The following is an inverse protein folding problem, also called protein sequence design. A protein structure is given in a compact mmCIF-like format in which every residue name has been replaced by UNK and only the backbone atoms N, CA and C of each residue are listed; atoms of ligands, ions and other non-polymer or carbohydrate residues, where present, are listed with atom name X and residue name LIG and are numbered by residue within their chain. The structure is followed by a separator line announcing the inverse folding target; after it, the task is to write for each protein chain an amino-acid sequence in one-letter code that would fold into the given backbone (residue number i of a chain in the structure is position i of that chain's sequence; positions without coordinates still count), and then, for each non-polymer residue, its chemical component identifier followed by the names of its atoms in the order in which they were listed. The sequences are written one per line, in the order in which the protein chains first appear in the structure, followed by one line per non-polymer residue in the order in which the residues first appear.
data_IF_293487809918
#
_entry.id   IF_293487809918
#
_cell.length_a   1.000
_cell.length_b   1.000
_cell.length_c   1.000
_cell.angle_alpha   90.00
_cell.angle_beta   90.00
_cell.angle_gamma   90.00
#
_symmetry.space_group_name_H-M   'P 1'
#
loop_
_entity.id
_entity.type
_entity.pdbx_description
1 polymer ?
#
# COMPACT_ATOMS: atom_id res chain seq x y z
N UNK A 1 -2.49 29.72 -13.86
CA UNK A 1 -2.40 28.26 -14.77
C UNK A 1 -3.63 27.12 -14.05
N UNK A 2 -4.17 26.84 -15.40
CA UNK A 2 -5.36 25.70 -15.35
C UNK A 2 -4.37 24.48 -15.05
N UNK A 3 -5.42 23.19 -14.26
CA UNK A 3 -5.35 22.25 -14.27
C UNK A 3 -6.77 21.33 -14.65
N UNK A 4 -6.64 21.16 -15.87
CA UNK A 4 -7.29 20.14 -16.92
C UNK A 4 -7.79 18.50 -15.61
N UNK A 5 -8.99 18.97 -15.38
CA UNK A 5 -9.88 17.70 -14.76
C UNK A 5 -11.24 17.53 -15.40
N UNK A 6 -11.33 15.73 -14.95
CA UNK A 6 -12.35 15.11 -15.82
C UNK A 6 -13.84 15.52 -15.05
N UNK A 7 -14.82 16.01 -15.25
CA UNK A 7 -16.03 15.74 -14.57
C UNK A 7 -16.44 14.42 -14.48
N UNK A 8 -16.79 13.34 -13.68
CA UNK A 8 -17.49 12.80 -13.17
C UNK A 8 -18.84 12.92 -13.69
N UNK A 9 -19.70 11.26 -14.71
CA UNK A 9 -20.12 11.38 -15.81
C UNK A 9 -21.60 11.28 -14.80
N UNK A 10 -21.31 10.14 -13.20
CA UNK A 10 -22.28 9.91 -12.75
C UNK A 10 -21.77 9.83 -11.09
N UNK A 11 -22.41 11.36 -10.74
CA UNK A 11 -22.62 11.36 -9.48
C UNK A 11 -23.81 10.78 -8.41
N UNK A 12 -23.92 9.77 -9.13
CA UNK A 12 -24.50 8.56 -8.08
C UNK A 12 -23.89 9.09 -6.45
N UNK A 13 -25.21 9.09 -5.45
CA UNK A 13 -24.67 8.68 -4.20
C UNK A 13 -23.85 8.16 -3.67
N UNK A 14 -22.38 8.12 -4.12
CA UNK A 14 -22.01 6.22 -3.40
C UNK A 14 -21.86 6.35 -2.59
N UNK A 15 -23.15 5.98 -1.71
CA UNK A 15 -23.41 5.93 -0.29
C UNK A 15 -23.45 7.39 -0.31
N UNK A 16 -24.56 7.76 0.68
CA UNK A 16 -25.05 9.36 0.90
C UNK A 16 -23.47 9.62 2.20
N UNK A 17 -22.53 8.86 2.56
CA UNK A 17 -21.52 9.20 3.19
C UNK A 17 -20.25 9.20 2.77
N UNK A 18 -19.82 9.57 1.67
CA UNK A 18 -18.27 9.84 1.08
C UNK A 18 -17.96 11.33 1.05
N UNK A 19 -17.14 11.34 1.61
CA UNK A 19 -16.76 12.74 2.40
C UNK A 19 -15.52 13.55 1.26
N UNK A 20 -15.36 13.35 0.57
CA UNK A 20 -15.00 14.05 -1.19
C UNK A 20 -15.69 14.08 -2.67
N UNK A 21 -15.42 14.85 -3.15
CA UNK A 21 -16.46 15.41 -4.39
C UNK A 21 -15.55 14.92 -5.49
N UNK A 22 -15.01 14.24 -5.14
CA UNK A 22 -13.64 13.76 -6.44
C UNK A 22 -12.50 12.55 -6.11
N UNK A 23 -12.04 12.21 -7.03
CA UNK A 23 -10.18 11.99 -7.05
C UNK A 23 -9.23 12.56 -7.62
N UNK A 24 -8.09 12.72 -7.26
CA UNK A 24 -6.60 13.14 -8.02
C UNK A 24 -6.17 11.84 -8.34
N UNK A 25 -6.26 11.32 -9.60
CA UNK A 25 -5.54 10.24 -10.33
C UNK A 25 -3.77 10.47 -10.46
N UNK A 26 -2.90 9.80 -9.75
CA UNK A 26 -2.16 9.88 -9.56
C UNK A 26 -0.89 8.80 -10.65
N UNK A 27 -1.82 8.31 -11.97
CA UNK A 27 -1.34 7.16 -12.52
C UNK A 27 -0.34 8.15 -13.72
N UNK A 28 0.07 7.03 -14.66
CA UNK A 28 1.23 7.29 -15.28
C UNK A 28 1.24 7.89 -16.94
N UNK A 29 -0.18 8.72 -16.89
CA UNK A 29 -0.44 9.28 -18.29
C UNK A 29 0.09 10.26 -17.94
N UNK A 30 -0.05 10.66 -20.02
CA UNK A 30 1.01 11.71 -20.24
C UNK A 30 -0.23 13.13 -19.93
N UNK A 31 -1.53 12.94 -19.76
CA UNK A 31 -2.35 14.19 -19.40
C UNK A 31 -2.93 14.15 -17.42
N UNK A 32 -2.01 13.33 -17.29
CA UNK A 32 -1.91 13.50 -15.54
C UNK A 32 -1.56 14.58 -15.00
N UNK A 33 -2.37 14.90 -13.25
CA UNK A 33 -2.08 15.75 -12.41
C UNK A 33 -0.71 16.34 -12.92
N UNK A 34 0.51 15.50 -12.32
CA UNK A 34 2.27 15.57 -12.26
C UNK A 34 3.02 16.35 -13.89
N UNK A 35 2.19 15.81 -15.21
CA UNK A 35 2.47 16.46 -16.07
C UNK A 35 1.83 17.95 -16.53
N UNK A 36 0.95 17.90 -15.60
CA UNK A 36 0.41 18.89 -16.09
C UNK A 36 0.93 20.29 -15.08
N UNK A 37 1.52 19.96 -14.14
CA UNK A 37 2.40 21.23 -12.86
C UNK A 37 3.58 21.28 -13.90
N UNK A 38 4.47 19.74 -14.54
CA UNK A 38 5.42 19.89 -14.86
C UNK A 38 5.11 21.51 -16.57
N UNK A 39 4.09 21.11 -16.86
CA UNK A 39 3.76 22.19 -17.92
C UNK A 39 3.51 23.55 -17.70
N UNK A 40 3.12 23.78 -16.48
CA UNK A 40 3.12 24.64 -15.94
C UNK A 40 4.36 25.23 -15.44
N UNK A 41 5.72 25.11 -15.52
CA UNK A 41 6.72 24.79 -14.70
C UNK A 41 6.73 25.10 -13.25
N UNK A 42 5.71 25.10 -13.05
CA UNK A 42 5.43 24.71 -11.01
C UNK A 42 6.45 23.50 -10.54
N UNK A 43 6.55 22.73 -11.02
CA UNK A 43 7.77 21.71 -10.76
C UNK A 43 8.56 21.36 -11.84
N UNK A 44 9.95 20.82 -11.87
CA UNK A 44 10.65 20.63 -12.59
C UNK A 44 10.98 18.39 -13.20
N UNK A 45 10.01 18.01 -11.80
CA UNK A 45 10.19 16.66 -11.97
C UNK A 45 9.24 16.02 -12.06
N UNK A 46 9.32 14.80 -12.42
CA UNK A 46 8.24 13.53 -12.81
C UNK A 46 8.19 12.94 -11.15
N UNK A 47 7.67 13.58 -10.27
CA UNK A 47 8.39 12.71 -9.12
C UNK A 47 6.73 12.38 -8.12
N UNK A 48 6.51 11.63 -7.46
CA UNK A 48 5.36 11.82 -6.51
C UNK A 48 5.94 11.03 -5.14
N UNK A 49 5.58 11.68 -4.24
CA UNK A 49 6.36 11.05 -2.82
C UNK A 49 4.38 11.12 -1.80
N UNK A 50 4.05 10.02 -1.38
CA UNK A 50 3.02 9.81 -0.46
C UNK A 50 3.64 9.31 0.86
N UNK A 51 3.19 9.50 1.89
CA UNK A 51 3.61 9.06 3.10
C UNK A 51 2.15 9.03 3.95
N UNK A 52 1.37 7.85 4.34
CA UNK A 52 0.44 7.74 5.38
C UNK A 52 0.50 7.19 6.83
N UNK A 53 -0.10 8.51 7.42
CA UNK A 53 0.45 8.40 8.86
C UNK A 53 -0.98 7.30 9.26
N UNK A 54 -0.93 6.75 10.35
CA UNK A 54 -1.03 5.45 10.88
C UNK A 54 -2.32 5.94 12.04
N UNK A 55 -2.32 7.18 12.52
CA UNK A 55 -3.42 7.67 13.35
C UNK A 55 -4.27 8.78 12.57
N UNK A 56 -4.16 9.17 10.99
CA UNK A 56 -4.40 9.83 10.26
C UNK A 56 -3.24 10.55 9.90
N UNK A 57 -3.39 11.26 8.76
CA UNK A 57 -2.69 12.65 8.23
C UNK A 57 -1.24 12.05 7.48
N UNK A 58 -0.48 12.62 7.10
CA UNK A 58 0.68 12.50 6.67
C UNK A 58 0.66 13.49 5.38
N UNK A 59 1.57 13.14 4.16
CA UNK A 59 2.12 13.79 3.67
C UNK A 59 1.77 13.29 1.58
N UNK A 60 1.53 14.58 1.01
CA UNK A 60 1.79 13.88 -0.36
C UNK A 60 3.00 15.06 -1.19
N UNK A 61 3.37 14.99 -1.77
CA UNK A 61 4.66 15.87 -2.40
C UNK A 61 4.45 15.53 -4.00
N UNK A 62 4.75 16.40 -4.46
CA UNK A 62 5.36 16.90 -6.09
C UNK A 62 6.24 17.17 -6.41
N UNK A 63 7.37 16.89 -7.71
CA UNK A 63 8.34 16.82 -7.75
C UNK A 63 9.87 16.81 -6.66
N UNK A 64 9.45 16.61 -5.41
CA UNK A 64 10.12 16.65 -4.34
C UNK A 64 11.23 14.80 -4.82
N UNK A 65 12.63 15.66 -4.44
CA UNK A 65 13.79 14.53 -4.70
C UNK A 65 14.01 14.14 -3.00
N UNK A 66 13.67 13.02 -2.56
CA UNK A 66 13.85 12.25 -1.49
C UNK A 66 15.54 11.36 -1.57
N UNK A 67 16.22 12.30 -0.47
CA UNK A 67 17.42 12.03 -0.41
C UNK A 67 18.16 11.23 1.11
N UNK A 68 16.71 10.20 1.25
CA UNK A 68 16.87 9.22 2.69
C UNK A 68 17.52 8.29 2.53
N UNK A 69 18.57 8.11 3.87
CA UNK A 69 19.50 6.78 3.43
C UNK A 69 17.98 5.32 4.03
N UNK A 70 18.32 4.62 3.37
CA UNK A 70 17.25 3.02 3.03
C UNK A 70 16.46 3.22 2.36
N UNK A 71 16.12 4.21 1.70
CA UNK A 71 14.87 3.87 0.13
C UNK A 71 15.46 2.42 -0.53
N UNK A 72 14.88 1.40 -0.13
CA UNK A 72 14.29 0.46 -1.33
C UNK A 72 14.09 0.76 -2.61
N UNK A 73 14.67 0.50 -3.50
CA UNK A 73 14.18 1.02 -5.36
C UNK A 73 14.31 -0.10 -5.73
N UNK A 74 13.12 -0.32 -6.63
CA UNK A 74 12.50 -1.29 -8.00
C UNK A 74 12.41 -0.66 -8.82
N UNK A 75 12.99 -1.22 -10.06
CA UNK A 75 12.32 -1.09 -11.65
C UNK A 75 10.68 -0.87 -11.63
N UNK A 76 10.53 -0.17 -12.39
CA UNK A 76 9.02 0.20 -12.67
C UNK A 76 8.84 -0.96 -13.93
N UNK A 77 8.12 -1.81 -13.91
CA UNK A 77 7.82 -2.82 -15.08
C UNK A 77 6.53 -2.31 -15.56
N UNK A 78 6.42 -2.68 -16.78
CA UNK A 78 5.55 -2.32 -17.55
C UNK A 78 4.43 -3.35 -17.10
N UNK A 79 3.22 -2.70 -16.53
CA UNK A 79 2.20 -4.12 -16.68
C UNK A 79 1.14 -3.13 -16.42
N UNK A 80 0.25 -3.26 -17.52
CA UNK A 80 -1.00 -2.65 -18.01
C UNK A 80 -0.16 -1.04 -17.63
N UNK A 81 -1.29 -0.10 -17.24
CA UNK A 81 -1.00 1.51 -16.68
C UNK A 81 -0.74 1.82 -14.93
N UNK A 82 0.09 0.49 -14.39
CA UNK A 82 -0.38 0.47 -13.00
C UNK A 82 1.13 0.76 -12.79
N UNK A 83 1.20 1.10 -11.37
CA UNK A 83 3.15 1.39 -10.71
C UNK A 83 3.19 -0.14 -10.36
N UNK A 84 4.40 -1.01 -10.92
CA UNK A 84 4.16 -2.28 -10.45
C UNK A 84 5.87 -2.64 -10.23
N UNK A 85 6.13 -3.18 -9.43
CA UNK A 85 7.55 -3.31 -9.60
C UNK A 85 7.86 -5.08 -9.89
N UNK A 86 7.01 -5.65 -10.75
CA UNK A 86 6.67 -6.64 -11.49
C UNK A 86 6.01 -7.65 -10.60
N UNK A 87 6.63 -8.93 -10.26
CA UNK A 87 6.23 -10.61 -10.23
C UNK A 87 7.10 -10.40 -8.08
N UNK A 88 5.80 -10.72 -7.38
CA UNK A 88 6.43 -10.74 -6.07
C UNK A 88 5.80 -12.70 -5.90
N UNK A 89 6.75 -12.75 -4.80
CA UNK A 89 6.55 -13.93 -3.79
C UNK A 89 6.33 -13.37 -2.87
N UNK A 90 5.59 -14.03 -1.81
CA UNK A 90 5.17 -13.75 -0.43
C UNK A 90 5.91 -14.66 0.21
N UNK A 91 6.31 -13.99 1.57
CA UNK A 91 6.90 -14.85 2.44
C UNK A 91 6.23 -14.15 4.13
N UNK A 92 6.41 -15.46 4.88
CA UNK A 92 6.13 -14.70 6.70
C UNK A 92 7.14 -15.27 6.95
N UNK A 93 8.03 -14.61 8.03
CA UNK A 93 8.71 -14.35 8.93
C UNK A 93 10.20 -15.62 8.06
N UNK A 94 10.35 -15.26 7.16
CA UNK A 94 11.41 -15.84 6.14
C UNK A 94 10.92 -16.70 5.16
N UNK A 95 9.56 -17.57 5.63
CA UNK A 95 9.67 -18.86 5.32
C UNK A 95 8.67 -18.18 3.72
N UNK A 96 8.90 -19.11 2.58
CA UNK A 96 8.10 -18.41 1.18
C UNK A 96 6.40 -19.63 1.41
N UNK A 97 5.31 -19.11 1.68
CA UNK A 97 4.51 -18.99 1.50
C UNK A 97 3.94 -19.46 0.15
N UNK A 98 4.09 -18.43 -1.02
CA UNK A 98 3.83 -18.17 -2.03
C UNK A 98 4.83 -18.29 -3.46
N UNK A 99 5.60 -19.49 -4.44
CA UNK A 99 6.85 -19.14 -4.92
C UNK A 99 6.21 -18.63 -6.32
N UNK A 100 5.36 -18.55 -6.78
CA UNK A 100 5.38 -18.42 -8.30
C UNK A 100 5.37 -17.29 -8.81
N UNK A 101 5.09 -16.60 -7.91
CA UNK A 101 5.60 -14.94 -8.38
C UNK A 101 4.04 -14.64 -9.07
N UNK A 102 3.49 -12.97 -8.19
CA UNK A 102 2.46 -12.97 -8.99
C UNK A 102 2.82 -11.13 -9.40
N UNK A 103 2.64 -10.55 -10.06
CA UNK A 103 2.39 -8.83 -10.29
C UNK A 103 1.92 -8.32 -9.18
N UNK A 104 2.84 -7.39 -8.36
CA UNK A 104 2.00 -6.22 -7.61
C UNK A 104 2.30 -4.80 -7.81
N UNK A 105 0.96 -4.47 -7.54
CA UNK A 105 0.96 -2.82 -7.86
C UNK A 105 0.14 -2.39 -7.12
N UNK A 106 1.08 -0.92 -6.15
CA UNK A 106 1.25 0.27 -5.44
C UNK A 106 -0.48 0.35 -6.07
N UNK A 107 -1.43 0.33 -4.87
CA UNK A 107 -2.54 1.09 -5.10
C UNK A 107 -3.02 2.19 -3.92
N UNK A 108 -2.91 3.40 -4.21
CA UNK A 108 -3.65 4.40 -3.27
C UNK A 108 -4.90 4.60 -2.95
N UNK A 109 -5.74 3.80 -3.62
CA UNK A 109 -7.56 4.19 -4.13
C UNK A 109 -7.97 2.88 -3.34
N UNK A 110 -6.79 1.93 -3.00
CA UNK A 110 -7.08 1.13 -2.25
C UNK A 110 -6.97 0.94 -0.20
N UNK A 111 -7.87 0.87 0.41
CA UNK A 111 -7.59 0.85 2.06
C UNK A 111 -6.93 -0.14 1.94
N UNK A 112 -7.37 -1.78 1.58
CA UNK A 112 -6.74 -3.20 1.81
C UNK A 112 -5.74 -3.27 1.13
N UNK A 113 -5.00 -4.40 1.11
CA UNK A 113 -4.33 -5.25 0.44
C UNK A 113 -5.12 -6.05 -0.04
N UNK A 114 -4.85 -6.39 -1.22
CA UNK A 114 -5.87 -7.81 -2.27
C UNK A 114 -4.99 -8.70 -2.33
N UNK A 115 -4.74 -9.95 -2.42
CA UNK A 115 -4.25 -10.94 -2.85
C UNK A 115 -4.97 -11.94 -3.50
N UNK A 116 -4.44 -12.83 -4.60
CA UNK A 116 -5.34 -13.70 -5.15
C UNK A 116 -5.42 -14.45 -4.73
N UNK A 117 -6.75 -15.34 -4.94
CA UNK A 117 -7.38 -16.49 -4.14
C UNK A 117 -6.38 -17.75 -3.17
N UNK A 118 -5.54 -18.33 -4.23
CA UNK A 118 -4.42 -19.04 -4.30
C UNK A 118 -3.59 -18.70 -3.45
N UNK A 119 -3.24 -17.73 -3.20
CA UNK A 119 -1.78 -16.99 -2.28
C UNK A 119 -2.87 -16.73 -0.96
N UNK A 120 -4.14 -16.31 -1.11
CA UNK A 120 -5.08 -15.98 0.34
C UNK A 120 -5.15 -16.83 1.06
N UNK A 121 -5.99 -17.91 0.88
CA UNK A 121 -5.94 -19.03 0.94
C UNK A 121 -4.81 -19.50 2.21
N UNK A 122 -3.57 -20.10 1.75
CA UNK A 122 -2.64 -20.78 2.24
C UNK A 122 -2.15 -19.58 3.39
N UNK A 123 -2.18 -17.95 2.88
CA UNK A 123 -1.75 -17.33 3.79
C UNK A 123 -2.56 -17.25 5.25
N UNK A 124 -3.57 -17.17 4.96
CA UNK A 124 -4.75 -17.34 6.08
C UNK A 124 -4.28 -18.33 7.16
N UNK A 125 -4.12 -19.58 6.59
CA UNK A 125 -3.96 -20.84 7.31
C UNK A 125 -2.72 -20.57 8.30
N UNK A 126 -1.62 -19.98 7.24
CA UNK A 126 -0.35 -20.01 8.04
C UNK A 126 -0.52 -19.01 8.84
N UNK A 127 -1.37 -17.70 8.86
CA UNK A 127 -1.52 -17.12 10.12
C UNK A 127 -1.84 -17.26 11.56
N UNK A 128 -3.05 -18.55 10.88
CA UNK A 128 -3.65 -18.61 12.18
C UNK A 128 -3.03 -19.60 12.99
N UNK A 129 -2.29 -20.65 12.25
CA UNK A 129 -1.21 -21.55 12.38
C UNK A 129 0.03 -20.94 13.54
N UNK A 130 0.40 -19.45 12.90
CA UNK A 130 1.71 -19.04 13.56
C UNK A 130 0.78 -18.19 14.75
N UNK A 131 -0.06 -18.01 15.22
CA UNK A 131 -0.98 -17.27 16.50
C UNK A 131 -1.38 -18.37 17.16
N UNK A 132 -1.06 -19.62 17.04
CA UNK A 132 -2.02 -20.62 17.67
C UNK A 132 -3.03 -20.90 18.15
N UNK A 133 -3.33 -22.52 18.41
CA UNK A 133 -4.63 -23.04 18.55
C UNK A 133 -5.92 -22.46 19.73
N UNK A 134 -4.86 -21.62 20.59
CA UNK A 134 -4.92 -20.98 21.74
C UNK A 134 -6.63 -19.06 21.69
N UNK A 135 -5.83 -19.00 20.03
CA UNK A 135 -6.28 -17.63 19.46
C UNK A 135 -7.32 -18.20 19.18
N UNK A 136 -9.11 -18.15 18.80
CA UNK A 136 -9.82 -18.34 18.16
C UNK A 136 -10.17 -17.13 17.77
N UNK A 137 -10.76 -17.40 16.29
CA UNK A 137 -10.85 -16.21 15.45
C UNK A 137 -12.75 -15.65 16.19
N UNK A 138 -12.77 -14.68 16.02
CA UNK A 138 -14.12 -13.77 16.23
C UNK A 138 -14.92 -12.91 15.29
N UNK A 139 -16.18 -13.03 15.33
CA UNK A 139 -16.73 -12.21 14.28
C UNK A 139 -16.79 -11.34 14.72
N UNK A 140 -16.27 -9.96 13.60
CA UNK A 140 -16.11 -8.41 13.07
C UNK A 140 -17.06 -8.48 12.28
N UNK A 141 -17.58 -6.83 11.77
CA UNK A 141 -18.51 -6.20 11.02
C UNK A 141 -17.29 -6.10 9.94
N UNK A 142 -16.38 -5.62 10.48
CA UNK A 142 -15.44 -4.45 9.21
C UNK A 142 -14.57 -5.88 8.69
N UNK A 143 -14.03 -7.03 8.92
CA UNK A 143 -13.07 -7.81 8.55
C UNK A 143 -13.36 -9.14 8.67
N UNK A 144 -13.23 -9.76 7.73
CA UNK A 144 -13.41 -11.09 7.67
C UNK A 144 -12.77 -12.14 8.92
N UNK A 145 -11.24 -12.21 8.86
CA UNK A 145 -10.29 -12.46 9.69
C UNK A 145 -9.77 -12.18 11.38
N UNK A 146 -10.14 -11.79 12.22
CA UNK A 146 -10.07 -11.07 13.37
C UNK A 146 -9.71 -11.72 14.56
N UNK A 147 -9.06 -11.50 15.65
CA UNK A 147 -9.04 -12.40 16.61
C UNK A 147 -9.11 -11.47 18.01
N UNK A 148 -9.16 -11.80 19.74
CA UNK A 148 -8.92 -10.59 20.27
C UNK A 148 -7.33 -11.39 21.10
N UNK A 149 -6.63 -10.60 21.47
CA UNK A 149 -5.58 -10.63 22.10
C UNK A 149 -5.44 -9.55 23.35
N UNK A 150 -4.50 -9.82 24.81
CA UNK A 150 -4.53 -9.03 25.72
C UNK A 150 -4.05 -7.95 25.93
N UNK A 151 -3.54 -7.84 24.66
CA UNK A 151 -2.22 -6.42 24.35
C UNK A 151 -1.67 -6.48 23.12
N UNK A 152 -1.66 -5.10 22.81
CA UNK A 152 -0.25 -4.73 21.50
C UNK A 152 0.63 -5.06 21.79
N UNK A 153 1.52 -5.48 22.80
CA UNK A 153 2.85 -6.88 22.97
C UNK A 153 2.54 -8.24 22.78
N UNK A 154 1.38 -8.56 22.91
CA UNK A 154 1.26 -10.04 22.40
C UNK A 154 0.91 -10.23 21.10
N UNK A 155 0.11 -9.00 20.29
CA UNK A 155 -0.20 -9.19 18.91
C UNK A 155 1.58 -8.84 18.09
N UNK A 156 2.03 -8.44 18.67
CA UNK A 156 3.53 -7.46 18.15
C UNK A 156 4.54 -8.85 18.31
N UNK A 157 4.25 -9.99 19.57
CA UNK A 157 4.83 -11.00 19.10
C UNK A 157 4.73 -12.56 18.97
N UNK A 158 3.30 -12.27 18.19
CA UNK A 158 2.94 -13.15 17.75
C UNK A 158 2.81 -13.00 16.35
N UNK A 159 2.64 -12.03 15.79
CA UNK A 159 2.32 -11.75 14.32
C UNK A 159 3.71 -11.62 13.63
N UNK A 160 4.51 -12.19 12.70
CA UNK A 160 5.59 -12.05 12.43
C UNK A 160 5.80 -10.93 11.28
N UNK A 161 7.03 -10.74 10.52
CA UNK A 161 7.02 -9.54 9.37
C UNK A 161 6.61 -10.54 8.29
N UNK A 162 6.02 -9.82 7.13
CA UNK A 162 5.34 -10.06 5.52
C UNK A 162 6.66 -9.51 4.97
N UNK A 163 6.82 -10.51 3.72
CA UNK A 163 7.47 -9.61 2.48
C UNK A 163 6.83 -10.30 1.34
N UNK A 164 7.40 -9.35 0.76
CA UNK A 164 6.98 -9.32 -0.76
C UNK A 164 8.55 -9.12 -1.29
N UNK A 165 8.91 -10.35 -2.10
CA UNK A 165 9.95 -10.77 -2.79
C UNK A 165 10.09 -10.52 -3.89
N UNK A 166 10.72 -9.29 -4.98
CA UNK A 166 10.93 -9.23 -6.49
C UNK A 166 11.94 -9.57 -7.05
N UNK A 167 12.13 -9.32 -8.06
CA UNK A 167 13.30 -9.86 -8.80
C UNK A 167 14.63 -9.02 -8.45
N UNK A 168 16.39 -10.06 -8.44
CA UNK A 168 16.75 -8.63 -7.94
C UNK A 168 17.40 -8.73 -6.46
N UNK A 169 16.50 -9.40 -5.64
CA UNK A 169 16.76 -9.86 -3.87
C UNK A 169 15.91 -8.56 -3.14
N UNK A 170 15.24 -7.75 -4.52
CA UNK A 170 15.01 -6.56 -3.82
C UNK A 170 13.33 -7.34 -3.36
N UNK A 171 13.57 -6.28 -1.95
CA UNK A 171 11.98 -6.74 -1.30
C UNK A 171 11.59 -5.76 -0.24
N UNK A 172 9.73 -5.73 -0.58
CA UNK A 172 9.24 -4.93 0.44
C UNK A 172 9.25 -5.62 1.85
N UNK A 173 9.56 -4.97 3.07
CA UNK A 173 8.97 -5.38 4.15
C UNK A 173 8.11 -4.50 4.87
N UNK A 174 6.97 -6.06 5.22
CA UNK A 174 5.77 -5.34 5.83
C UNK A 174 5.49 -5.58 7.34
N UNK A 175 5.42 -4.89 8.01
CA UNK A 175 5.59 -4.95 9.49
C UNK A 175 4.05 -5.99 10.38
N UNK A 176 3.95 -6.50 11.07
CA UNK A 176 2.69 -6.96 11.50
C UNK A 176 1.64 -5.59 11.58
N UNK A 177 1.79 -4.63 12.62
CA UNK A 177 0.99 -3.37 11.92
C UNK A 177 0.60 -3.17 10.67
N UNK A 178 1.24 -3.61 9.70
CA UNK A 178 1.06 -3.25 8.31
C UNK A 178 -0.06 -4.28 7.77
N UNK A 179 0.01 -5.06 8.19
CA UNK A 179 -1.13 -6.05 7.73
C UNK A 179 -2.32 -6.17 8.84
N UNK A 180 -2.36 -5.80 10.04
CA UNK A 180 -3.44 -6.00 11.00
C UNK A 180 -3.98 -4.36 10.89
N UNK A 181 -5.28 -4.58 11.73
CA UNK A 181 -5.94 -3.21 12.09
C UNK A 181 -6.84 -3.55 13.20
N UNK A 182 -6.77 -2.25 13.95
CA UNK A 182 -7.60 -2.92 15.83
C UNK A 182 -8.57 -2.10 15.28
N UNK A 183 -10.03 -3.01 15.33
CA UNK A 183 -11.38 -1.98 15.04
C UNK A 183 -11.87 -1.68 15.80
N UNK A 184 -13.39 -1.30 15.68
CA UNK A 184 -14.18 -0.35 16.64
C UNK A 184 -14.35 -1.47 17.28
N UNK A 185 -14.42 -2.65 17.10
CA UNK A 185 -14.91 -3.74 17.84
C UNK A 185 -14.00 -3.80 19.20
N UNK A 186 -12.85 -3.69 18.96
CA UNK A 186 -11.65 -4.08 19.92
C UNK A 186 -10.92 -5.37 19.99
N UNK A 187 -10.99 -5.63 18.13
CA UNK A 187 -10.32 -6.58 17.60
C UNK A 187 -9.29 -6.60 16.85
N UNK A 188 -8.19 -7.57 16.43
CA UNK A 188 -7.08 -7.25 15.74
C UNK A 188 -7.67 -8.21 14.28
N UNK A 189 -7.99 -7.75 13.37
CA UNK A 189 -8.14 -8.18 11.63
C UNK A 189 -6.79 -7.87 10.59
N UNK A 190 -7.20 -9.24 9.88
CA UNK A 190 -6.05 -8.89 8.49
C UNK A 190 -6.77 -7.85 7.72
N UNK A 191 -6.16 -7.19 7.73
CA UNK A 191 -6.16 -6.15 6.06
C UNK A 191 -5.30 -6.65 4.99
N UNK A 192 -5.32 -7.64 5.01
CA UNK A 192 -5.44 -8.36 3.58
C UNK A 192 -6.80 -8.93 3.51
N UNK A 193 -7.17 -9.41 2.13
CA UNK A 193 -8.46 -9.66 1.71
C UNK A 193 -8.22 -10.59 0.38
N UNK A 194 -9.09 -11.27 0.27
CA UNK A 194 -8.86 -12.41 -0.26
C UNK A 194 -9.33 -11.40 -2.18
N UNK A 195 -8.54 -11.34 -3.28
CA UNK A 195 -8.75 -10.68 -4.38
C UNK A 195 -9.97 -10.95 -5.29
N UNK A 196 -10.75 -11.93 -5.14
CA UNK A 196 -11.75 -11.95 -5.62
C UNK A 196 -12.62 -11.26 -4.68
N UNK A 197 -12.52 -10.56 -3.93
CA UNK A 197 -13.73 -9.61 -3.48
C UNK A 197 -13.86 -7.86 -4.37
N UNK A 198 -12.64 -8.04 -5.12
CA UNK A 198 -13.50 -6.76 -6.36
C UNK A 198 -12.90 -7.13 -7.57
N UNK A 199 -13.04 -6.10 -8.60
CA UNK A 199 -12.85 -6.81 -10.09
C UNK A 199 -11.49 -6.64 -9.91
N UNK A 200 -10.89 -7.58 -11.21
CA UNK A 200 -9.48 -8.01 -11.26
C UNK A 200 -8.80 -8.16 -10.01
N UNK A 201 -9.08 -8.62 -9.17
CA UNK A 201 -8.40 -8.18 -8.24
C UNK A 201 -7.81 -9.71 -7.89
N UNK A 202 -8.26 -11.20 -8.42
CA UNK A 202 -7.91 -12.26 -8.73
C UNK A 202 -6.38 -12.19 -9.66
N UNK A 203 -6.20 -11.61 -10.05
CA UNK A 203 -4.84 -11.30 -11.13
C UNK A 203 -3.79 -11.36 -10.84
N UNK A 204 -4.08 -10.16 -9.31
CA UNK A 204 -2.23 -9.44 -9.15
C UNK A 204 -2.72 -9.30 -7.74
N UNK A 205 -1.17 -8.94 -6.92
CA UNK A 205 -1.39 -8.40 -6.01
C UNK A 205 -1.62 -7.29 -5.63
N UNK A 206 -2.72 -6.39 -4.98
CA UNK A 206 -2.98 -4.70 -5.06
C UNK A 206 -2.87 -4.36 -3.85
N UNK A 207 -1.60 -3.74 -3.65
CA UNK A 207 -0.82 -3.14 -2.44
C UNK A 207 -1.90 -2.14 -1.98
N UNK A 208 -2.42 -1.79 -1.46
CA UNK A 208 -3.18 -1.11 -0.73
C UNK A 208 -2.60 -0.10 0.79
N UNK A 209 -3.33 1.12 1.44
CA UNK A 209 -2.85 2.12 2.05
C UNK A 209 -2.37 1.38 3.47
N UNK A 210 -3.28 0.44 3.83
CA UNK A 210 -3.31 -0.59 5.07
C UNK A 210 -1.73 -0.59 5.18
N UNK A 211 -1.40 -1.54 3.86
CA UNK A 211 0.41 -1.65 3.75
C UNK A 211 1.45 -0.90 3.75
N UNK A 212 0.95 0.36 3.36
CA UNK A 212 1.55 1.69 3.11
C UNK A 212 1.90 2.66 3.88
N UNK A 213 1.03 2.06 5.13
CA UNK A 213 1.04 3.14 6.35
C UNK A 213 2.32 3.45 6.84
N UNK A 214 3.13 4.61 7.50
CA UNK A 214 4.55 4.65 8.14
C UNK A 214 5.24 4.10 6.64
N UNK A 215 5.02 4.34 5.62
CA UNK A 215 5.89 4.33 4.92
C UNK A 215 6.18 5.51 3.49
N UNK A 216 7.01 6.02 3.84
CA UNK A 216 6.90 6.63 2.35
C UNK A 216 7.40 5.44 0.83
N UNK A 217 6.55 6.18 -0.04
CA UNK A 217 6.27 5.49 -1.12
C UNK A 217 6.36 6.44 -2.19
N UNK A 218 7.47 6.43 -3.08
CA UNK A 218 7.95 7.35 -4.12
C UNK A 218 7.42 6.50 -5.60
N UNK A 219 7.12 7.24 -6.17
CA UNK A 219 6.97 7.23 -7.83
C UNK A 219 7.73 8.31 -8.84
N UNK A 220 9.25 7.46 -8.59
CA UNK A 220 9.97 8.42 -9.55
C UNK A 220 10.08 7.84 -11.41
N UNK A 221 9.17 8.60 -11.71
CA UNK A 221 8.29 8.54 -13.08
C UNK A 221 9.63 8.75 -14.38
N UNK A 222 10.50 9.71 -13.45
CA UNK A 222 11.54 10.14 -14.68
C UNK A 222 12.51 9.11 -14.62
N UNK A 223 12.78 8.32 -14.32
CA UNK A 223 13.97 7.11 -13.74
C UNK A 223 13.27 5.81 -14.03
N UNK A 224 11.79 5.90 -13.98
CA UNK A 224 11.26 4.18 -14.15
C UNK A 224 11.09 3.37 -12.91
N UNK A 225 11.19 4.07 -12.01
CA UNK A 225 11.26 3.43 -10.43
C UNK A 225 10.44 3.28 -9.28
N UNK A 226 9.87 2.72 -8.67
CA UNK A 226 9.22 2.77 -7.16
C UNK A 226 10.32 2.54 -6.19
N UNK A 227 10.40 3.57 -5.32
CA UNK A 227 11.23 3.77 -3.98
C UNK A 227 9.79 3.42 -2.74
N UNK A 228 10.85 2.89 -1.50
CA UNK A 228 10.06 2.58 0.00
C UNK A 228 10.82 2.82 0.91
N UNK A 229 10.47 3.10 1.81
CA UNK A 229 11.08 3.25 2.95
C UNK A 229 10.25 3.60 4.03
N UNK A 230 10.43 2.56 4.98
CA UNK A 230 9.95 3.09 6.88
C UNK A 230 10.27 4.23 7.16
N UNK A 231 8.73 5.54 7.07
CA UNK A 231 8.95 6.49 7.64
C UNK A 231 8.21 6.98 8.88
N UNK A 232 8.52 6.54 10.04
CA UNK A 232 7.77 6.42 11.16
C UNK A 232 7.02 7.54 10.84
N UNK A 233 5.80 8.06 11.78
CA UNK A 233 4.97 9.37 11.98
C UNK A 233 4.67 9.85 10.53
N UNK A 234 5.04 9.73 9.37
CA UNK A 234 5.05 10.08 8.06
C UNK A 234 4.92 12.08 8.28
N UNK A 235 6.01 12.62 9.23
CA UNK A 235 6.09 14.10 9.26
C UNK A 235 7.52 14.14 8.02
N UNK A 236 6.48 15.68 7.15
CA UNK A 236 7.90 16.35 6.06
C UNK A 236 9.30 16.16 6.53
N UNK A 237 9.86 15.26 5.51
CA UNK A 237 11.44 15.73 6.30
C UNK A 237 11.28 17.34 5.97
N UNK A 238 11.96 17.68 6.95
CA UNK A 238 12.25 18.93 6.32
C UNK A 238 12.89 19.71 5.36
N UNK A 239 12.48 20.70 4.11
CA UNK A 239 12.90 20.86 3.30
C UNK A 239 14.95 21.37 3.80
N UNK A 240 15.64 20.53 3.04
CA UNK A 240 17.00 21.09 3.71
C UNK A 240 17.14 22.77 3.48
N UNK A 241 17.45 23.26 4.18
CA UNK A 241 17.52 24.75 4.03
C UNK A 241 18.55 24.33 2.82
N UNK A 242 17.94 25.27 1.90
CA UNK A 242 19.02 25.40 0.72
C UNK A 242 20.15 26.37 1.41
N UNK A 243 21.50 25.63 1.72
CA UNK A 243 22.79 26.49 1.84
C UNK A 243 23.15 26.68 0.35
#
# INVERSE_FOLDING_TARGET
PFVLCRCGYSQQPQKETSPVDGVLGLGMGTVGFVPQLMLHKMITKNIIGHCLGKDGGGYLSFGEQFHLGGITWAPMRKYELFYSPGQASLHLNGQQIYKHGVNAVFDSGSTYTYIPARIYNPFVLKVQDMIGSSHREVHDDDLPHCWKFKSIHEVQRLFKPLSLQFHNKIAMHIPAMNYLIHTRSNNWCLAILNGTQIPDGDRRILIGDATMRDMLVIYDNQHGRLGWVHQPQCTRPHPASRL
#
